data_IF_791298050025
#
_entry.id   IF_791298050025
#
_cell.length_a   1.000
_cell.length_b   1.000
_cell.length_c   1.000
_cell.angle_alpha   90.00
_cell.angle_beta   90.00
_cell.angle_gamma   90.00
#
_symmetry.space_group_name_H-M   'P 1'
#
loop_
_entity.id
_entity.type
_entity.pdbx_description
1 polymer ?
#
# COMPACT_ATOMS: atom_id res chain seq x y z
N UNK A 1 -19.61 13.93 -8.05
CA UNK A 1 -18.69 14.33 -7.02
C UNK A 1 -17.61 13.18 -6.85
N UNK A 2 -16.16 13.58 -6.92
CA UNK A 2 -15.70 12.36 -6.49
C UNK A 2 -15.42 11.67 -5.23
N UNK A 3 -15.25 10.76 -4.74
CA UNK A 3 -15.02 10.22 -3.30
C UNK A 3 -13.36 10.22 -2.86
N UNK A 4 -13.12 10.87 -2.39
CA UNK A 4 -11.70 10.76 -1.56
C UNK A 4 -11.48 9.13 -0.95
N UNK A 5 -10.71 8.73 -1.08
CA UNK A 5 -10.43 7.23 -0.56
C UNK A 5 -8.97 7.41 0.56
N UNK A 6 -8.63 7.15 1.75
CA UNK A 6 -7.94 7.25 2.22
C UNK A 6 -6.84 5.62 1.98
N UNK A 7 -5.45 5.72 1.49
CA UNK A 7 -5.22 4.58 1.95
C UNK A 7 -3.43 4.69 2.18
N UNK A 8 -2.90 3.61 2.54
CA UNK A 8 -1.61 3.67 3.94
C UNK A 8 -0.95 3.08 2.21
N UNK A 9 0.32 3.10 2.55
CA UNK A 9 1.37 2.27 2.11
C UNK A 9 2.80 2.00 3.05
N UNK A 10 2.83 0.58 3.12
CA UNK A 10 4.46 -0.19 3.84
C UNK A 10 5.33 -0.15 2.80
N UNK A 11 6.39 0.68 3.31
CA UNK A 11 7.43 0.40 3.01
C UNK A 11 8.34 -0.27 3.62
N UNK A 12 8.58 -1.29 3.26
CA UNK A 12 9.40 -2.56 4.04
C UNK A 12 11.36 -2.94 3.27
N UNK A 13 12.19 -2.06 4.32
CA UNK A 13 13.24 -2.19 2.87
C UNK A 13 13.91 -3.57 4.32
N UNK A 14 14.71 -3.95 3.37
CA UNK A 14 15.77 -5.08 4.07
C UNK A 14 16.81 -5.04 2.99
N UNK A 15 18.22 -5.51 3.32
CA UNK A 15 19.58 -5.63 2.96
C UNK A 15 19.64 -4.72 1.35
N UNK A 16 18.87 -3.45 1.83
CA UNK A 16 18.76 -2.24 1.15
C UNK A 16 17.89 -2.57 -0.45
N UNK A 17 16.83 -3.67 -0.34
CA UNK A 17 16.36 -3.91 -0.63
C UNK A 17 14.50 -3.50 -0.52
N UNK A 18 14.10 -3.18 -0.79
CA UNK A 18 12.53 -2.81 -0.94
C UNK A 18 11.56 -4.25 -1.16
N UNK A 19 10.32 -4.36 -0.33
CA UNK A 19 9.46 -5.49 -0.65
C UNK A 19 8.51 -5.03 -1.39
N UNK A 20 7.84 -5.40 -2.73
CA UNK A 20 7.25 -5.22 -3.51
C UNK A 20 6.12 -6.53 -3.53
N UNK A 21 4.66 -6.04 -3.46
CA UNK A 21 3.75 -7.37 -4.14
C UNK A 21 3.47 -7.16 -4.92
N UNK A 22 3.50 -8.79 -5.86
CA UNK A 22 2.91 -8.73 -7.26
C UNK A 22 1.46 -9.07 -7.06
N UNK A 23 0.70 -8.08 -8.28
CA UNK A 23 -0.94 -8.22 -8.20
C UNK A 23 -0.64 -9.45 -8.66
N UNK A 24 -1.92 -9.77 -7.74
CA UNK A 24 -2.52 -11.26 -8.26
C UNK A 24 -3.66 -11.45 -9.96
N UNK A 25 -3.57 -12.46 -10.34
CA UNK A 25 -3.82 -12.60 -11.52
C UNK A 25 -5.56 -11.73 -11.94
N UNK A 26 -6.54 -11.93 -10.79
CA UNK A 26 -7.57 -11.38 -10.61
C UNK A 26 -7.46 -10.25 -10.26
N UNK A 27 -6.56 -9.27 -10.13
CA UNK A 27 -6.56 -7.89 -10.02
C UNK A 27 -6.59 -7.22 -11.08
N UNK A 28 -7.11 -5.79 -11.59
CA UNK A 28 -6.62 -4.98 -11.81
C UNK A 28 -5.45 -4.59 -12.33
N UNK A 29 -4.94 -4.33 -13.61
CA UNK A 29 -3.48 -4.58 -14.10
C UNK A 29 -2.63 -5.70 -13.63
N UNK A 30 -2.91 -7.34 -13.66
CA UNK A 30 -2.33 -8.09 -13.09
C UNK A 30 -0.53 -8.30 -13.70
N UNK A 31 -0.07 -9.00 -12.51
CA UNK A 31 1.32 -9.31 -12.23
C UNK A 31 2.51 -8.00 -12.55
N UNK A 32 1.83 -6.34 -11.95
CA UNK A 32 2.55 -5.37 -11.80
C UNK A 32 2.82 -5.66 -10.30
N UNK A 33 3.66 -4.66 -9.84
CA UNK A 33 4.71 -4.52 -8.74
C UNK A 33 3.49 -3.15 -7.67
N UNK A 34 3.13 -3.54 -6.56
CA UNK A 34 2.41 -2.59 -5.62
C UNK A 34 3.33 -2.60 -4.82
N UNK A 35 3.63 -1.48 -3.86
CA UNK A 35 3.68 -1.21 -2.51
C UNK A 35 2.65 -2.29 -1.43
N UNK A 36 3.04 -2.88 -0.23
CA UNK A 36 2.88 -3.31 0.75
C UNK A 36 1.14 -2.04 1.12
N UNK A 37 0.20 -2.56 1.94
CA UNK A 37 -1.11 -1.43 2.11
C UNK A 37 -2.15 -1.62 1.94
N UNK A 38 -2.81 -1.06 2.17
CA UNK A 38 -4.54 -0.76 2.74
C UNK A 38 -5.07 0.23 2.79
N UNK A 39 -6.16 0.51 1.88
CA UNK A 39 -7.26 1.68 2.60
C UNK A 39 -7.62 1.93 4.06
N UNK A 40 -7.79 2.75 4.68
CA UNK A 40 -7.89 3.13 5.93
C UNK A 40 -9.60 2.75 6.14
N UNK A 41 -10.06 2.36 7.15
CA UNK A 41 -11.54 2.02 6.94
C UNK A 41 -11.49 3.20 8.35
N UNK A 42 -12.77 3.05 8.34
CA UNK A 42 -13.80 4.65 9.25
C UNK A 42 -13.36 4.33 10.79
N UNK A 43 -12.54 4.65 11.72
CA UNK A 43 -11.95 4.93 12.90
C UNK A 43 -10.73 4.46 13.29
N UNK A 44 -9.72 3.80 11.79
CA UNK A 44 -8.31 3.70 12.10
C UNK A 44 -7.79 4.86 12.06
N UNK A 45 -6.66 4.35 12.43
CA UNK A 45 -5.64 5.98 12.61
C UNK A 45 -4.63 5.45 11.76
N UNK A 46 -4.62 6.56 10.87
CA UNK A 46 -3.50 6.66 9.65
C UNK A 46 -1.88 6.74 10.05
N UNK A 47 -1.12 5.44 10.25
CA UNK A 47 -0.13 5.89 11.01
C UNK A 47 0.86 6.71 9.84
N UNK A 48 0.43 7.54 9.59
CA UNK A 48 1.32 8.89 8.66
C UNK A 48 2.42 9.24 9.62
N UNK A 49 3.51 8.20 9.40
CA UNK A 49 4.99 9.00 9.25
C UNK A 49 6.05 7.40 10.31
N UNK A 50 6.40 6.68 9.30
CA UNK A 50 7.09 5.54 9.55
C UNK A 50 7.75 5.50 9.12
N UNK A 51 8.85 6.17 8.01
CA UNK A 51 9.95 6.23 7.18
C UNK A 51 11.23 7.12 7.80
N UNK A 52 11.87 7.10 8.63
CA UNK A 52 13.30 8.15 8.61
C UNK A 52 13.41 8.72 7.25
#
# INVERSE_FOLDING_TARGET
MQKTLDVVAAIIEQDGKILLAQRPPHADQPGLWEFAGGKVEPGEESAAGAYP
#
